data_IF_311215061004
#
_entry.id   IF_311215061004
#
_cell.length_a   1.000
_cell.length_b   1.000
_cell.length_c   1.000
_cell.angle_alpha   90.00
_cell.angle_beta   90.00
_cell.angle_gamma   90.00
#
_symmetry.space_group_name_H-M   'P 1'
#
loop_
_entity.id
_entity.type
_entity.pdbx_description
1 polymer ?
#
# COMPACT_ATOMS: atom_id res chain seq x y z
N UNK A 1 -9.39 -16.83 2.12
CA UNK A 1 -10.14 -16.12 1.43
C UNK A 1 -10.98 -15.57 2.10
N UNK A 2 -11.30 -14.04 2.70
CA UNK A 2 -12.37 -13.53 3.48
C UNK A 2 -13.71 -12.67 3.12
N UNK A 3 -13.72 -13.44 1.86
CA UNK A 3 -15.18 -13.42 1.32
C UNK A 3 -16.48 -13.19 2.21
N UNK A 4 -17.01 -12.20 1.88
CA UNK A 4 -18.62 -11.05 2.36
C UNK A 4 -18.07 -10.79 3.77
N UNK A 5 -17.03 -10.62 4.86
CA UNK A 5 -16.92 -9.56 5.82
C UNK A 5 -16.68 -8.23 4.90
N UNK A 6 -17.84 -7.83 5.90
CA UNK A 6 -17.90 -6.03 5.57
C UNK A 6 -16.59 -5.34 6.60
N UNK A 7 -15.24 -4.94 6.06
CA UNK A 7 -14.66 -4.45 6.85
C UNK A 7 -14.58 -2.80 7.45
N UNK A 8 -14.42 -2.67 8.55
CA UNK A 8 -15.15 -0.88 9.25
C UNK A 8 -14.25 -0.02 8.04
N UNK A 9 -15.25 0.52 7.02
CA UNK A 9 -14.51 1.60 6.80
C UNK A 9 -15.02 3.35 7.04
N UNK A 10 -14.01 4.03 7.12
CA UNK A 10 -14.40 5.45 7.37
C UNK A 10 -15.76 5.75 6.68
N UNK A 11 -16.50 6.33 7.49
CA UNK A 11 -18.11 6.87 6.93
C UNK A 11 -17.70 7.72 5.45
N UNK A 12 -17.95 7.32 4.64
CA UNK A 12 -17.94 7.58 3.21
C UNK A 12 -17.69 7.25 1.82
N UNK A 13 -17.08 5.66 1.83
CA UNK A 13 -16.61 5.19 0.86
C UNK A 13 -17.02 4.67 -0.19
N UNK A 14 -17.27 4.93 -1.26
CA UNK A 14 -18.02 5.45 -2.43
C UNK A 14 -18.17 3.97 -3.26
N UNK A 15 -18.95 3.63 -3.75
CA UNK A 15 -19.13 2.46 -5.21
C UNK A 15 -17.73 2.29 -6.10
N UNK A 16 -17.43 3.45 -6.74
CA UNK A 16 -16.23 4.01 -7.42
C UNK A 16 -14.58 3.80 -7.07
N UNK A 17 -14.57 3.51 -5.24
CA UNK A 17 -13.23 3.25 -4.36
C UNK A 17 -12.99 1.70 -4.69
N UNK A 18 -13.98 0.66 -4.78
CA UNK A 18 -14.27 -0.41 -5.10
C UNK A 18 -13.87 -0.94 -6.33
N UNK A 19 -13.76 -0.55 -7.11
CA UNK A 19 -13.90 -0.72 -8.63
C UNK A 19 -12.45 -0.37 -8.81
N UNK A 20 -11.96 0.49 -8.38
CA UNK A 20 -10.40 1.12 -8.03
C UNK A 20 -9.37 0.17 -7.84
N UNK A 21 -10.02 0.01 -6.52
CA UNK A 21 -9.13 -1.47 -6.03
C UNK A 21 -9.41 -2.85 -6.37
N UNK A 22 -10.41 -2.88 -7.13
CA UNK A 22 -10.70 -4.28 -7.91
C UNK A 22 -9.35 -4.30 -8.67
N UNK A 23 -9.52 -2.80 -10.04
CA UNK A 23 -8.67 -3.12 -11.20
C UNK A 23 -7.14 -2.76 -10.36
N UNK A 24 -6.73 -2.43 -9.51
CA UNK A 24 -5.27 -2.33 -8.90
C UNK A 24 -4.85 -3.60 -8.56
N UNK A 25 -5.55 -4.59 -8.11
CA UNK A 25 -5.22 -5.56 -7.63
C UNK A 25 -4.76 -6.87 -8.42
N UNK A 26 -6.35 -6.68 -9.86
CA UNK A 26 -5.84 -7.48 -11.17
C UNK A 26 -4.27 -7.08 -11.51
N UNK A 27 -4.49 -5.61 -11.48
CA UNK A 27 -2.94 -5.61 -12.09
C UNK A 27 -2.01 -6.07 -11.65
N UNK A 28 -1.82 -5.80 -9.99
CA UNK A 28 -0.79 -6.18 -9.72
C UNK A 28 -0.78 -7.86 -9.16
N UNK A 29 -1.53 -8.70 -9.45
CA UNK A 29 -2.00 -9.77 -9.62
C UNK A 29 -0.66 -10.54 -10.65
N UNK A 30 -0.95 -9.30 -12.46
CA UNK A 30 -0.15 -9.43 -13.37
C UNK A 30 1.37 -9.42 -12.83
N UNK A 31 1.76 -8.38 -12.42
CA UNK A 31 3.17 -8.02 -11.89
C UNK A 31 3.68 -8.53 -10.93
N UNK A 32 3.19 -9.30 -9.67
CA UNK A 32 3.73 -9.95 -8.40
C UNK A 32 3.64 -11.63 -9.17
N UNK A 33 3.01 -12.13 -10.29
CA UNK A 33 2.66 -13.19 -10.72
C UNK A 33 2.24 -14.36 -9.82
N UNK A 34 2.80 -15.68 -9.36
CA UNK A 34 2.22 -16.88 -8.86
C UNK A 34 3.23 -16.84 -7.26
N UNK A 35 3.66 -15.88 -7.17
CA UNK A 35 4.79 -15.19 -5.51
C UNK A 35 4.20 -15.10 -4.87
N UNK A 36 3.83 -16.09 -3.46
CA UNK A 36 2.78 -16.16 -2.07
C UNK A 36 3.40 -15.79 -1.60
N UNK A 37 5.09 -15.64 -0.89
CA UNK A 37 5.75 -15.20 -0.41
C UNK A 37 5.76 -13.85 -0.35
N UNK A 38 5.52 -12.85 0.02
CA UNK A 38 5.40 -11.44 0.33
C UNK A 38 5.66 -10.64 1.24
N UNK A 39 6.89 -10.07 1.41
CA UNK A 39 6.54 -9.00 2.85
C UNK A 39 5.82 -7.30 1.87
N UNK A 40 4.80 -7.39 2.22
CA UNK A 40 3.98 -5.90 1.81
C UNK A 40 4.09 -5.03 3.41
N UNK A 41 4.71 -3.69 2.38
CA UNK A 41 4.70 -2.51 3.62
C UNK A 41 3.00 -1.44 3.02
N UNK A 42 2.09 -1.83 3.94
CA UNK A 42 1.14 -0.78 4.00
C UNK A 42 1.29 0.72 4.44
N UNK A 43 2.12 1.53 3.78
CA UNK A 43 2.97 2.44 4.47
C UNK A 43 2.12 4.10 5.29
N UNK A 44 0.74 3.80 5.07
CA UNK A 44 -0.11 5.18 5.23
C UNK A 44 -1.67 4.17 5.22
N UNK A 45 -1.45 3.29 6.26
CA UNK A 45 -2.52 2.58 6.46
C UNK A 45 -3.88 2.11 6.45
N UNK A 46 -3.89 3.72 7.50
CA UNK A 46 -5.20 3.74 7.56
C UNK A 46 -6.96 3.55 8.11
N UNK A 47 -7.39 2.97 7.75
CA UNK A 47 -8.07 1.26 7.95
C UNK A 47 -7.38 0.22 7.63
N UNK A 48 -6.24 -0.09 7.00
CA UNK A 48 -5.90 -0.81 6.41
C UNK A 48 -6.74 -1.60 5.04
N UNK A 49 -7.31 -1.34 4.20
CA UNK A 49 -7.95 -2.08 3.45
C UNK A 49 -7.19 -3.24 2.46
N UNK A 50 -6.19 -2.06 2.19
CA UNK A 50 -4.99 -2.67 1.29
C UNK A 50 -4.37 -3.74 1.57
N UNK A 51 -3.48 -3.43 2.47
CA UNK A 51 -2.87 -4.46 3.33
C UNK A 51 -3.65 -5.95 3.59
N UNK A 52 -4.76 -6.04 4.17
CA UNK A 52 -6.10 -6.86 4.53
C UNK A 52 -6.65 -8.04 3.27
N UNK A 53 -6.80 -6.65 2.16
CA UNK A 53 -7.26 -7.50 1.10
C UNK A 53 -6.22 -8.19 0.34
N UNK A 54 -4.75 -7.88 0.66
CA UNK A 54 -3.34 -8.58 0.36
C UNK A 54 -3.35 -9.80 0.96
N UNK A 55 -3.68 -9.73 2.30
CA UNK A 55 -3.43 -10.43 3.10
C UNK A 55 -4.77 -12.45 2.93
N UNK A 56 -5.45 -11.29 2.27
CA UNK A 56 -7.14 -12.19 1.88
C UNK A 56 -6.58 -12.63 0.78
N UNK A 57 -5.68 -12.68 -0.51
CA UNK A 57 -5.22 -13.06 -1.93
C UNK A 57 -4.33 -13.66 -1.82
N UNK A 58 -3.26 -13.40 -0.68
CA UNK A 58 -2.05 -14.40 -0.67
C UNK A 58 -1.95 -14.72 0.45
N UNK A 59 -2.19 -16.48 0.73
CA UNK A 59 -2.21 -17.03 2.06
C UNK A 59 -0.95 -17.02 2.80
N UNK A 60 0.24 -16.87 2.21
CA UNK A 60 1.70 -16.88 2.48
C UNK A 60 2.19 -15.62 2.67
N UNK A 61 1.83 -14.26 2.15
CA UNK A 61 2.11 -12.94 2.49
C UNK A 61 2.29 -12.79 4.24
N UNK A 62 3.32 -11.63 4.51
CA UNK A 62 3.14 -10.44 5.62
C UNK A 62 2.91 -9.43 5.06
N UNK A 63 2.44 -8.60 5.77
CA UNK A 63 2.01 -7.02 5.78
C UNK A 63 2.27 -6.50 7.07
N UNK A 64 3.30 -5.53 7.11
CA UNK A 64 3.67 -4.11 7.54
C UNK A 64 2.35 -3.26 7.84
N UNK A 65 2.13 -3.11 8.33
CA UNK A 65 0.79 -1.28 8.55
C UNK A 65 1.65 -0.70 9.55
N UNK A 66 1.99 0.63 8.52
CA UNK A 66 2.49 1.87 9.53
C UNK A 66 1.03 3.12 9.30
N UNK A 67 1.11 3.45 10.68
CA UNK A 67 -0.22 4.60 10.79
C UNK A 67 0.52 5.69 11.45
N UNK A 68 0.33 7.42 11.71
CA UNK A 68 0.77 7.86 13.03
C UNK A 68 -0.18 8.10 13.75
N UNK A 69 -1.40 7.78 13.22
CA UNK A 69 -2.78 8.35 13.81
C UNK A 69 -3.07 6.83 14.72
N UNK A 70 -3.57 6.81 15.71
CA UNK A 70 -3.58 6.19 16.72
C UNK A 70 -5.35 5.45 16.42
N UNK A 71 -6.13 6.42 16.29
CA UNK A 71 -7.24 6.16 15.36
C UNK A 71 -7.24 4.84 14.46
N UNK A 72 -6.15 5.27 13.40
CA UNK A 72 -5.91 4.49 12.17
C UNK A 72 -5.77 3.44 12.91
N UNK A 73 -4.74 2.88 13.78
CA UNK A 73 -3.88 1.59 14.19
C UNK A 73 -4.88 1.05 14.95
N UNK A 74 -5.72 1.63 15.73
CA UNK A 74 -7.28 0.92 16.83
C UNK A 74 -7.77 0.01 15.37
N UNK A 75 -8.27 1.19 14.29
CA UNK A 75 -9.23 0.82 13.13
C UNK A 75 -8.70 -0.64 12.32
N UNK A 76 -7.21 -0.78 12.11
CA UNK A 76 -6.62 -1.92 11.47
C UNK A 76 -6.70 -2.58 12.26
N UNK A 77 -6.30 -2.54 13.29
CA UNK A 77 -6.43 -3.90 14.69
C UNK A 77 -7.62 -4.74 14.72
N UNK A 78 -9.08 -3.59 14.73
CA UNK A 78 -10.03 -4.00 14.77
C UNK A 78 -10.63 -4.61 13.30
N UNK A 79 -9.82 -4.75 12.01
CA UNK A 79 -10.64 -5.19 11.47
C UNK A 79 -9.70 -6.38 10.93
N UNK A 80 -8.42 -6.22 11.51
CA UNK A 80 -7.60 -7.60 11.22
C UNK A 80 -7.84 -9.07 12.60
N UNK A 81 -8.35 -8.16 13.45
CA UNK A 81 -8.56 -8.88 14.58
C UNK A 81 -9.27 -10.44 14.32
N UNK A 82 -10.14 -10.22 13.51
CA UNK A 82 -11.23 -11.34 13.20
C UNK A 82 -10.83 -12.24 11.69
N UNK A 83 -9.67 -12.02 11.45
CA UNK A 83 -9.20 -12.83 10.18
C UNK A 83 -8.51 -14.03 10.04
N UNK A 84 -8.03 -14.30 11.71
CA UNK A 84 -7.03 -15.42 11.62
C UNK A 84 -5.68 -15.51 11.23
N UNK A 85 -5.27 -14.14 10.67
CA UNK A 85 -4.26 -14.01 10.03
C UNK A 85 -2.75 -14.01 10.67
N UNK A 86 -2.92 -14.23 11.78
CA UNK A 86 -1.70 -14.46 13.37
C UNK A 86 -0.54 -13.61 13.16
N UNK A 87 0.76 -14.03 12.99
CA UNK A 87 1.75 -13.55 13.06
C UNK A 87 1.58 -12.71 11.25
N UNK A 88 1.22 -12.58 10.99
CA UNK A 88 1.03 -12.32 9.26
C UNK A 88 0.68 -10.75 8.79
N UNK A 89 0.60 -10.31 10.11
CA UNK A 89 -0.30 -8.99 10.12
C UNK A 89 0.84 -8.26 11.15
N UNK A 90 1.75 -7.45 10.96
CA UNK A 90 2.38 -6.69 12.05
C UNK A 90 2.12 -4.99 11.68
N UNK A 91 1.63 -4.73 13.27
CA UNK A 91 0.66 -3.50 13.01
C UNK A 91 1.89 -2.35 13.99
N UNK A 92 1.94 -1.31 13.53
CA UNK A 92 2.85 -0.45 14.00
C UNK A 92 2.38 0.71 14.10
N UNK A 93 2.00 1.99 15.35
CA UNK A 93 1.99 3.05 15.57
C UNK A 93 3.18 4.20 15.30
N UNK A 94 3.59 4.36 13.57
CA UNK A 94 4.86 4.99 13.88
C UNK A 94 4.35 5.79 12.46
N UNK A 95 5.36 7.13 12.58
CA UNK A 95 4.82 7.40 11.45
C UNK A 95 6.01 7.01 10.05
N UNK A 96 5.57 6.60 8.99
CA UNK A 96 6.23 6.12 7.73
C UNK A 96 7.57 6.67 7.11
N UNK A 97 7.55 7.31 7.74
CA UNK A 97 8.96 8.49 7.22
C UNK A 97 9.89 7.93 8.08
N UNK A 98 10.05 7.59 9.28
CA UNK A 98 10.49 6.90 10.04
C UNK A 98 11.10 5.99 10.21
N UNK A 99 10.82 5.05 9.33
CA UNK A 99 10.65 3.30 9.61
C UNK A 99 11.25 2.80 8.02
N UNK A 100 11.65 4.25 7.30
CA UNK A 100 11.93 3.77 5.42
C UNK A 100 13.27 2.87 5.50
N UNK A 101 14.00 3.05 6.11
CA UNK A 101 15.30 2.43 6.83
C UNK A 101 14.98 0.62 7.49
N UNK A 102 14.27 0.55 8.01
CA UNK A 102 14.38 -0.70 8.76
C UNK A 102 13.30 -1.85 7.57
N UNK A 103 11.90 -0.63 7.10
CA UNK A 103 11.09 -1.75 6.13
C UNK A 103 11.10 -1.49 4.75
N UNK A 104 11.78 -0.63 4.39
CA UNK A 104 11.68 -0.61 2.81
C UNK A 104 13.11 -1.98 2.34
N UNK A 105 14.00 -2.14 2.26
CA UNK A 105 15.26 -3.44 2.14
C UNK A 105 14.28 -4.41 2.25
N UNK A 106 13.55 -4.98 3.08
CA UNK A 106 13.27 -6.33 3.00
C UNK A 106 11.70 -6.06 2.61
N UNK A 107 10.95 -5.18 1.92
CA UNK A 107 9.63 -5.32 1.43
C UNK A 107 9.97 -5.40 -0.21
N UNK A 108 9.24 -6.55 -0.52
CA UNK A 108 8.39 -6.99 -2.05
C UNK A 108 7.80 -5.75 -2.64
N UNK A 109 6.75 -5.18 -1.94
CA UNK A 109 5.59 -4.75 -2.15
C UNK A 109 5.45 -3.58 -1.08
N UNK A 110 5.27 -2.06 -1.95
CA UNK A 110 5.06 -1.06 -0.86
C UNK A 110 4.14 0.14 -1.05
N UNK A 111 2.47 -0.11 -0.32
CA UNK A 111 1.66 0.62 -0.96
C UNK A 111 1.87 2.56 -0.04
N UNK A 112 1.51 3.32 -0.90
CA UNK A 112 1.88 4.48 -0.53
C UNK A 112 0.43 5.29 -0.97
N UNK A 113 -0.07 5.78 0.20
CA UNK A 113 -1.51 6.24 -0.07
C UNK A 113 -1.71 7.47 0.78
N UNK A 114 -0.66 8.46 1.29
CA UNK A 114 -0.92 9.59 2.03
C UNK A 114 -1.88 10.53 2.03
N UNK A 115 -2.66 10.78 3.07
CA UNK A 115 -3.61 12.02 2.94
C UNK A 115 -3.67 13.21 1.64
N UNK A 116 -4.56 13.56 0.99
CA UNK A 116 -4.53 13.76 -0.75
C UNK A 116 -3.58 15.28 0.03
N UNK A 117 -3.96 16.05 1.01
CA UNK A 117 -3.77 17.36 1.06
C UNK A 117 -2.04 17.40 1.70
N UNK A 118 -1.07 16.68 1.49
CA UNK A 118 0.05 15.86 1.69
C UNK A 118 0.45 15.70 0.73
N UNK A 119 0.29 15.79 -0.98
CA UNK A 119 1.27 15.03 -1.65
C UNK A 119 2.59 14.95 -1.65
N UNK A 120 2.77 16.56 -1.21
CA UNK A 120 4.42 16.43 -1.12
C UNK A 120 5.04 15.33 -0.08
N UNK A 121 4.47 15.00 1.23
CA UNK A 121 4.70 14.06 1.63
C UNK A 121 4.70 12.60 0.93
N UNK A 122 3.82 12.31 0.20
CA UNK A 122 4.22 10.93 -0.89
C UNK A 122 5.11 10.77 -1.79
N UNK A 123 5.26 12.07 -2.08
CA UNK A 123 6.48 13.00 -2.92
C UNK A 123 7.79 12.26 -2.50
N UNK A 124 8.21 12.78 -1.07
CA UNK A 124 9.23 12.67 -0.32
C UNK A 124 9.85 11.42 -0.06
N UNK A 125 8.53 10.61 0.57
CA UNK A 125 8.27 9.34 1.06
C UNK A 125 8.88 8.42 -0.22
N UNK A 126 8.31 8.58 -1.59
CA UNK A 126 8.75 7.55 -3.03
C UNK A 126 10.42 7.84 -2.94
N UNK A 127 10.80 9.09 -3.29
CA UNK A 127 12.01 9.09 -3.07
C UNK A 127 13.01 8.80 -2.35
N UNK A 128 12.83 9.09 -1.06
CA UNK A 128 13.37 8.26 -0.19
C UNK A 128 13.34 6.86 0.25
N UNK A 129 12.29 6.26 -0.23
CA UNK A 129 12.17 4.85 -0.12
C UNK A 129 13.04 4.11 -1.19
N UNK A 130 13.45 4.72 -2.86
CA UNK A 130 13.70 5.08 -3.77
C UNK A 130 15.44 4.71 -3.70
N UNK A 131 15.96 4.95 -2.64
CA UNK A 131 17.17 5.07 -1.99
C UNK A 131 17.32 3.63 -1.37
N UNK A 132 16.35 3.48 -0.47
CA UNK A 132 16.35 2.43 0.79
C UNK A 132 15.98 1.06 -0.11
N UNK A 133 15.01 0.82 -0.78
CA UNK A 133 14.30 -0.25 -1.67
C UNK A 133 15.51 -0.90 -2.45
N UNK A 134 15.57 -2.48 -2.12
CA UNK A 134 15.93 -3.48 -3.18
C UNK A 134 15.62 -3.06 -4.42
N UNK A 135 16.71 -3.07 -5.52
CA UNK A 135 16.28 -3.40 -6.61
C UNK A 135 14.81 -4.46 -6.99
N UNK A 136 13.91 -4.00 -8.05
CA UNK A 136 12.61 -4.90 -8.30
C UNK A 136 11.74 -4.85 -7.10
N UNK A 137 12.40 -4.23 -6.00
CA UNK A 137 10.59 -3.70 -5.20
C UNK A 137 9.75 -3.25 -6.06
N UNK A 138 8.13 -3.72 -5.76
CA UNK A 138 7.28 -2.88 -6.60
C UNK A 138 6.59 -2.16 -5.20
N UNK A 139 6.29 -0.60 -5.90
CA UNK A 139 5.63 0.50 -5.15
C UNK A 139 4.53 0.65 -5.71
N UNK A 140 2.73 0.87 -5.42
CA UNK A 140 2.13 1.47 -5.42
C UNK A 140 1.58 2.79 -5.05
N UNK A 141 1.82 4.12 -5.82
CA UNK A 141 1.80 5.21 -4.93
C UNK A 141 0.78 5.36 -5.98
N UNK A 142 -0.68 5.80 -4.43
CA UNK A 142 -1.85 6.18 -5.00
C UNK A 142 -2.06 7.53 -4.54
N UNK A 143 -2.49 8.56 -5.49
CA UNK A 143 -2.92 10.21 -5.77
C UNK A 143 -3.88 10.61 -6.15
N UNK A 144 -3.97 11.78 -5.61
CA UNK A 144 -5.12 12.90 -6.44
C UNK A 144 -4.75 12.89 -7.95
N UNK A 145 -5.94 12.78 -8.74
CA UNK A 145 -5.51 12.99 -10.33
C UNK A 145 -5.33 14.79 -10.47
N UNK A 146 -5.91 15.78 -9.78
CA UNK A 146 -5.76 16.74 -9.53
C UNK A 146 -3.89 17.98 -9.10
N UNK A 147 -3.77 16.56 -8.46
CA UNK A 147 -2.70 16.73 -7.47
C UNK A 147 -1.28 15.57 -7.86
N UNK A 148 -0.94 15.47 -8.67
CA UNK A 148 -0.21 13.83 -8.97
C UNK A 148 1.23 14.56 -9.15
N UNK A 149 1.98 13.95 -8.46
CA UNK A 149 3.47 13.89 -8.87
C UNK A 149 4.31 12.80 -9.29
N UNK A 150 5.30 12.56 -10.49
CA UNK A 150 6.06 11.82 -10.85
C UNK A 150 7.12 11.37 -10.01
N UNK A 151 7.43 10.14 -9.78
CA UNK A 151 8.77 9.65 -9.35
C UNK A 151 9.78 10.40 -10.15
N UNK A 152 11.07 10.02 -9.44
CA UNK A 152 12.59 10.05 -9.92
C UNK A 152 12.54 9.04 -10.67
N UNK A 153 12.76 9.13 -12.21
CA UNK A 153 13.01 8.31 -13.35
C UNK A 153 14.05 7.50 -13.09
N UNK A 154 15.43 7.71 -12.38
CA UNK A 154 16.40 7.37 -11.98
C UNK A 154 16.49 6.59 -11.44
N UNK A 155 15.33 6.93 -10.23
CA UNK A 155 15.54 5.47 -8.76
C UNK A 155 13.90 4.32 -9.57
N UNK A 156 13.00 4.84 -10.68
CA UNK A 156 12.01 3.99 -10.32
C UNK A 156 11.50 4.18 -12.11
N UNK A 157 11.16 2.72 -12.53
CA UNK A 157 10.08 2.39 -13.71
C UNK A 157 8.98 2.47 -13.27
N UNK A 158 8.25 3.55 -14.08
CA UNK A 158 6.68 2.80 -14.29
C UNK A 158 6.33 2.20 -15.00
N UNK A 159 5.89 1.09 -14.79
CA UNK A 159 5.18 -0.55 -14.97
C UNK A 159 3.42 0.18 -15.13
N UNK A 160 3.31 0.68 -14.67
CA UNK A 160 1.71 1.08 -15.12
C UNK A 160 1.27 2.25 -14.02
N UNK A 161 0.01 3.43 -15.31
CA UNK A 161 0.07 4.31 -14.78
C UNK A 161 -1.80 4.19 -15.13
N UNK A 162 -2.28 4.40 -13.99
CA UNK A 162 -3.91 4.19 -14.13
C UNK A 162 -4.93 5.07 -12.86
N UNK A 163 -6.19 6.02 -13.98
CA UNK A 163 -6.98 6.59 -13.17
C UNK A 163 -8.14 5.91 -13.16
N UNK A 164 -8.70 5.90 -11.96
CA UNK A 164 -10.08 5.77 -11.63
C UNK A 164 -10.43 7.03 -10.65
N UNK A 165 -11.73 7.54 -11.48
CA UNK A 165 -12.28 9.02 -10.93
C UNK A 165 -11.00 10.03 -10.10
N UNK A 166 -10.85 9.99 -9.26
CA UNK A 166 -10.01 10.91 -8.62
C UNK A 166 -8.39 9.93 -8.47
N UNK A 167 -8.80 8.91 -7.77
CA UNK A 167 -7.51 7.94 -7.46
C UNK A 167 -6.70 7.83 -8.95
N UNK A 168 -5.65 8.08 -8.97
CA UNK A 168 -4.77 8.01 -9.95
C UNK A 168 -3.32 6.29 -9.26
N UNK A 169 -3.36 5.68 -9.51
CA UNK A 169 -2.54 4.29 -9.52
C UNK A 169 -1.21 4.68 -10.42
N UNK A 170 0.26 4.94 -9.48
CA UNK A 170 1.36 4.72 -10.62
C UNK A 170 1.83 3.48 -10.04
N UNK A 171 2.25 2.13 -10.23
CA UNK A 171 2.89 1.38 -10.42
C UNK A 171 4.04 1.45 -10.60
N UNK A 172 5.18 1.17 -10.25
CA UNK A 172 6.39 1.41 -9.94
C UNK A 172 6.89 0.29 -9.88
N UNK A 173 8.55 0.05 -9.85
CA UNK A 173 9.68 -0.51 -10.07
C UNK A 173 10.53 -0.32 -9.55
N UNK A 174 11.59 -0.43 -8.62
CA UNK A 174 12.70 -0.12 -8.34
C UNK A 174 14.19 -0.31 -9.22
N UNK A 175 14.35 0.62 -10.30
CA UNK A 175 15.70 0.17 -10.90
C UNK A 175 16.59 -0.19 -10.39
N UNK A 176 18.16 -0.71 -11.07
CA UNK A 176 19.36 -0.71 -10.80
C UNK A 176 19.87 -0.17 -10.53
#
# INVERSE_FOLDING_TARGET
MFRGRKLRLPDGARPTQNRARIALFNMLDGIVGARDTLNVWDAFAGSGEFGIEFLSRRPMANVTFTDNAAASIKTVRTNVAPLDVGARANILMADAMTRIEQIAPNADLIFVDPPYDLSEIGARFVRRVGVAARVGTILVWEQDTDKFMLPDDAQWEILRDKTYGRARFLILQRRA
#
